data_IF_988446987966
#
_entry.id   IF_988446987966
#
_cell.length_a   1.000
_cell.length_b   1.000
_cell.length_c   1.000
_cell.angle_alpha   90.00
_cell.angle_beta   90.00
_cell.angle_gamma   90.00
#
_symmetry.space_group_name_H-M   'P 1'
#
loop_
_entity.id
_entity.type
_entity.pdbx_description
1 polymer ?
#
# COMPACT_ATOMS: atom_id res chain seq x y z
N UNK A 1 -10.23 -0.11 0.47
CA UNK A 1 -8.85 0.05 1.30
C UNK A 1 -7.67 -1.10 0.80
N UNK A 2 -7.91 -1.94 1.83
CA UNK A 2 -7.04 -2.53 1.92
C UNK A 2 -6.62 -3.73 0.82
N UNK A 3 -8.03 -4.15 0.12
CA UNK A 3 -8.10 -4.83 -1.04
C UNK A 3 -7.49 -4.14 -2.20
N UNK A 4 -7.93 -3.46 -2.17
CA UNK A 4 -7.13 -2.35 -3.27
C UNK A 4 -5.85 -2.05 -3.36
N UNK A 5 -5.62 -2.06 -2.48
CA UNK A 5 -3.91 -1.45 -1.87
C UNK A 5 -3.10 -3.31 -2.80
N UNK A 6 -3.11 -4.00 -1.77
CA UNK A 6 -3.17 -5.05 -2.50
C UNK A 6 -2.94 -5.48 -3.92
N UNK A 7 -4.37 -5.14 -4.77
CA UNK A 7 -4.55 -5.65 -6.12
C UNK A 7 -3.54 -4.46 -6.80
N UNK A 8 -3.15 -3.38 -6.89
CA UNK A 8 -2.65 -2.26 -7.25
C UNK A 8 -0.96 -2.54 -7.06
N UNK A 9 -0.75 -3.42 -5.70
CA UNK A 9 0.63 -3.73 -5.56
C UNK A 9 1.27 -4.84 -6.86
N UNK A 10 0.18 -6.01 -6.58
CA UNK A 10 0.15 -7.20 -7.53
C UNK A 10 0.23 -6.48 -9.25
N UNK A 11 -0.34 -5.69 -9.46
CA UNK A 11 -0.18 -5.40 -10.93
C UNK A 11 0.98 -4.41 -11.49
N UNK A 12 1.88 -3.73 -10.25
CA UNK A 12 3.01 -3.32 -10.30
C UNK A 12 4.47 -4.46 -9.92
N UNK A 13 3.52 -5.47 -10.24
CA UNK A 13 4.48 -6.48 -9.81
C UNK A 13 5.47 -6.69 -8.17
N UNK A 14 4.82 -5.70 -7.79
CA UNK A 14 5.87 -5.64 -6.28
C UNK A 14 5.62 -6.85 -5.06
N UNK A 15 6.66 -6.85 -4.59
CA UNK A 15 6.11 -7.44 -3.24
C UNK A 15 5.68 -6.92 -2.20
N UNK A 16 5.26 -7.29 -1.18
CA UNK A 16 4.85 -6.34 -0.21
C UNK A 16 6.34 -6.24 1.15
N UNK A 17 7.68 -6.77 0.18
CA UNK A 17 8.54 -6.61 1.15
C UNK A 17 9.86 -5.13 0.32
N UNK A 18 9.28 -5.24 -1.16
CA UNK A 18 9.53 -4.17 -2.08
C UNK A 18 8.79 -2.54 -2.16
N UNK A 19 7.60 -2.78 -1.62
CA UNK A 19 6.53 -1.53 -1.38
C UNK A 19 6.76 -1.08 -0.18
N UNK A 20 6.70 -1.96 1.02
CA UNK A 20 7.89 -1.52 2.20
C UNK A 20 9.16 -0.83 2.39
N UNK A 21 10.35 -1.10 1.36
CA UNK A 21 11.12 -0.18 1.31
C UNK A 21 11.03 0.54 0.25
N UNK A 22 10.09 1.04 -0.61
CA UNK A 22 9.81 2.10 -1.25
C UNK A 22 9.37 2.98 -0.52
N UNK A 23 8.19 2.63 0.28
CA UNK A 23 7.65 3.76 1.34
C UNK A 23 7.72 3.74 2.64
N UNK A 24 9.17 3.35 2.70
CA UNK A 24 10.59 3.57 4.45
C UNK A 24 9.05 2.77 5.31
N UNK A 25 8.74 1.63 5.24
CA UNK A 25 8.61 0.50 6.25
C UNK A 25 8.89 -0.72 5.83
N UNK A 26 8.06 -1.59 7.01
CA UNK A 26 8.94 -3.00 7.26
C UNK A 26 7.74 -3.82 6.29
N UNK A 27 7.97 -4.81 5.62
CA UNK A 27 6.74 -5.85 5.14
C UNK A 27 5.81 -5.99 5.92
N UNK A 28 5.85 -6.13 6.99
CA UNK A 28 4.68 -6.91 8.23
C UNK A 28 3.89 -5.36 8.43
N UNK A 29 4.23 -4.19 8.28
CA UNK A 29 3.46 -2.77 8.59
C UNK A 29 2.19 -3.23 6.52
N UNK A 30 3.19 -3.38 6.22
CA UNK A 30 2.62 -3.62 4.46
C UNK A 30 1.60 -4.83 4.62
N UNK A 31 1.75 -5.84 5.25
CA UNK A 31 0.65 -6.99 5.16
C UNK A 31 -0.01 -6.63 6.04
N UNK A 32 -0.28 -5.73 7.26
CA UNK A 32 -1.09 -5.39 8.28
C UNK A 32 -2.40 -4.40 7.68
N UNK A 33 -1.45 -3.62 6.62
CA UNK A 33 -2.45 -2.50 6.19
C UNK A 33 -3.47 -3.57 4.98
N UNK A 34 -2.46 -4.40 4.23
CA UNK A 34 -3.15 -4.88 3.38
C UNK A 34 -4.34 -6.29 3.80
N UNK A 35 -4.21 -6.06 5.24
CA UNK A 35 -5.14 -7.03 5.63
C UNK A 35 -6.04 -6.67 6.83
N UNK A 36 -6.22 -5.42 6.95
CA UNK A 36 -7.51 -4.58 7.72
C UNK A 36 -6.74 -4.41 9.18
N UNK A 37 -5.46 -5.21 9.35
CA UNK A 37 -5.08 -4.93 10.84
C UNK A 37 -4.67 -3.93 11.07
N UNK A 38 -4.68 -2.86 10.63
CA UNK A 38 -3.77 -1.36 10.68
C UNK A 38 -4.03 -0.82 9.86
N UNK A 39 -4.81 0.57 10.16
CA UNK A 39 -4.67 1.79 9.05
C UNK A 39 -3.82 2.58 9.02
N UNK A 40 -3.01 2.94 7.57
CA UNK A 40 -2.18 2.84 7.61
C UNK A 40 -2.39 5.27 7.77
N UNK A 41 -1.52 5.79 8.31
CA UNK A 41 -1.69 7.54 8.39
C UNK A 41 -1.89 7.85 6.40
N UNK A 42 -2.96 9.22 6.86
CA UNK A 42 -2.83 9.86 5.54
C UNK A 42 -1.80 9.95 4.93
N UNK A 43 -0.26 10.43 5.38
CA UNK A 43 0.98 10.24 4.84
C UNK A 43 1.39 9.24 4.39
N UNK A 44 1.28 8.03 4.80
CA UNK A 44 1.72 6.92 4.45
C UNK A 44 0.76 6.41 3.35
N UNK A 45 -0.67 6.35 3.19
CA UNK A 45 -1.27 6.24 2.05
C UNK A 45 -1.08 7.07 0.64
N UNK A 46 -0.86 8.25 0.79
CA UNK A 46 -0.14 9.27 0.14
C UNK A 46 1.32 8.67 -0.40
N UNK A 47 1.78 8.18 0.20
CA UNK A 47 3.11 7.49 -0.23
C UNK A 47 2.79 6.28 -1.12
N UNK A 48 2.26 5.15 -0.46
CA UNK A 48 1.35 4.21 -1.03
C UNK A 48 1.10 4.36 -2.43
N UNK A 49 -0.03 5.48 -2.44
CA UNK A 49 -0.17 6.01 -4.20
C UNK A 49 0.25 6.25 -5.01
N UNK A 50 1.60 6.80 -4.38
CA UNK A 50 2.55 7.55 -5.20
C UNK A 50 3.18 6.64 -5.93
N UNK A 51 3.89 5.50 -4.48
CA UNK A 51 4.54 4.49 -5.30
C UNK A 51 3.79 3.33 -5.87
N UNK A 52 2.27 3.36 -5.95
CA UNK A 52 1.52 2.58 -7.03
C UNK A 52 1.37 3.28 -8.32
N UNK A 53 1.82 4.80 -8.29
CA UNK A 53 1.52 5.50 -9.44
C UNK A 53 -0.06 5.41 -9.58
N UNK A 54 -1.11 6.01 -8.75
CA UNK A 54 -2.31 5.88 -8.75
C UNK A 54 -2.86 7.06 -8.20
N UNK A 55 -3.76 7.17 -7.99
CA UNK A 55 -4.90 8.26 -7.04
C UNK A 55 -5.11 7.98 -6.01
N UNK A 56 -5.06 8.29 -4.83
CA UNK A 56 -5.02 7.82 -3.31
C UNK A 56 -6.52 7.64 -3.42
N UNK A 57 -7.84 8.24 -4.05
CA UNK A 57 -9.01 7.79 -4.34
C UNK A 57 -9.32 6.31 -4.54
N UNK A 58 -8.69 5.95 -5.68
CA UNK A 58 -8.60 4.44 -6.20
C UNK A 58 -8.42 3.79 -4.83
N UNK A 59 -8.01 3.70 -3.33
CA UNK A 59 -8.45 2.79 -2.45
C UNK A 59 -9.48 2.62 -2.20
N UNK A 60 -10.30 3.81 -2.09
CA UNK A 60 -11.74 3.99 -1.79
C UNK A 60 -12.88 3.33 -2.51
N UNK A 61 -12.86 3.23 -3.40
CA UNK A 61 -13.36 1.98 -4.56
C UNK A 61 -13.69 1.08 -3.91
#
# INVERSE_FOLDING_TARGET
>A
MSKNIKKYREEKALSQEELGEKVDCSREFINRVENRKEDPSLKMLLKIAFVLDIYPQRFFE
#
